data_IF_771856245398
#
_entry.id   IF_771856245398
#
_cell.length_a   1.000
_cell.length_b   1.000
_cell.length_c   1.000
_cell.angle_alpha   90.00
_cell.angle_beta   90.00
_cell.angle_gamma   90.00
#
_symmetry.space_group_name_H-M   'P 1'
#
loop_
_entity.id
_entity.type
_entity.pdbx_description
1 polymer ?
#
# COMPACT_ATOMS: atom_id res chain seq x y z
N UNK A 1 5.63 -31.37 -8.85
CA UNK A 1 4.14 -31.28 -8.63
C UNK A 1 3.64 -29.90 -9.53
N UNK A 2 4.54 -29.01 -9.74
CA UNK A 2 4.15 -28.01 -10.06
C UNK A 2 5.17 -27.89 -11.66
N UNK A 3 4.88 -27.95 -12.50
CA UNK A 3 6.06 -27.56 -13.77
C UNK A 3 6.98 -26.87 -13.95
N UNK A 4 6.44 -25.45 -13.00
CA UNK A 4 7.04 -23.91 -13.14
C UNK A 4 6.62 -23.78 -12.03
N UNK A 5 7.97 -22.47 -11.55
CA UNK A 5 7.73 -21.03 -10.74
C UNK A 5 6.03 -20.51 -10.92
N UNK A 6 6.13 -20.48 -12.18
CA UNK A 6 4.51 -19.56 -12.79
C UNK A 6 3.41 -20.37 -12.04
N UNK A 7 3.06 -21.76 -12.56
CA UNK A 7 2.08 -23.08 -11.97
C UNK A 7 2.13 -22.82 -10.96
N UNK A 8 3.29 -22.83 -9.91
CA UNK A 8 3.21 -22.69 -8.24
C UNK A 8 2.38 -22.00 -8.01
N UNK A 9 3.05 -20.37 -8.57
CA UNK A 9 2.13 -19.48 -7.88
C UNK A 9 1.01 -19.15 -8.39
N UNK A 10 0.20 -19.37 -9.40
CA UNK A 10 -0.98 -19.60 -10.23
C UNK A 10 -2.09 -20.76 -9.17
N UNK A 11 -1.53 -21.73 -8.86
CA UNK A 11 -1.67 -23.13 -7.59
C UNK A 11 -1.86 -22.13 -6.27
N UNK A 12 -1.03 -21.40 -5.75
CA UNK A 12 -1.06 -21.02 -4.71
C UNK A 12 -2.07 -19.69 -4.62
N UNK A 13 -2.33 -18.79 -5.63
CA UNK A 13 -3.49 -17.59 -5.82
C UNK A 13 -4.88 -18.84 -5.99
N UNK A 14 -5.46 -19.68 -6.87
CA UNK A 14 -6.43 -20.41 -6.92
C UNK A 14 -6.89 -20.80 -5.06
N UNK A 15 -5.72 -21.44 -4.76
CA UNK A 15 -5.85 -21.37 -2.79
C UNK A 15 -6.52 -20.64 -2.33
N UNK A 16 -5.84 -18.99 -2.48
CA UNK A 16 -6.11 -18.22 -1.81
C UNK A 16 -7.33 -17.64 -2.29
N UNK A 17 -7.98 -17.14 -3.74
CA UNK A 17 -9.32 -17.19 -4.29
C UNK A 17 -10.12 -17.76 -3.69
N UNK A 18 -10.06 -19.53 -3.40
CA UNK A 18 -11.13 -19.90 -2.83
C UNK A 18 -11.27 -19.20 -1.78
N UNK A 19 -10.21 -19.03 -1.12
CA UNK A 19 -10.59 -18.67 0.81
C UNK A 19 -10.67 -17.02 1.31
N UNK A 20 -10.86 -16.50 0.07
CA UNK A 20 -11.54 -15.02 0.15
C UNK A 20 -12.63 -15.02 -0.41
N UNK A 21 -13.47 -15.65 -1.47
CA UNK A 21 -14.87 -15.90 -2.12
C UNK A 21 -15.78 -15.39 -1.07
N UNK A 22 -16.05 -15.91 -0.06
CA UNK A 22 -17.12 -15.96 0.70
C UNK A 22 -16.60 -15.17 1.84
N UNK A 23 -15.39 -15.03 2.19
CA UNK A 23 -15.06 -14.08 3.22
C UNK A 23 -15.96 -12.45 3.16
N UNK A 24 -16.76 -12.50 4.93
CA UNK A 24 -17.50 -11.41 5.32
C UNK A 24 -17.20 -9.85 6.08
N UNK A 25 -15.78 -9.27 4.71
CA UNK A 25 -15.77 -8.08 5.08
C UNK A 25 -15.07 -6.97 4.29
N UNK A 26 -15.61 -5.78 4.76
CA UNK A 26 -15.69 -4.75 4.29
C UNK A 26 -14.52 -3.80 2.96
N UNK A 27 -13.54 -4.51 3.25
CA UNK A 27 -12.38 -4.91 2.17
C UNK A 27 -11.22 -6.01 2.27
N UNK A 28 -11.11 -6.28 1.19
CA UNK A 28 -10.08 -7.32 1.14
C UNK A 28 -8.52 -7.33 0.86
N UNK A 29 -7.73 -6.62 1.27
CA UNK A 29 -5.94 -6.43 1.29
C UNK A 29 -5.18 -7.54 0.98
N UNK A 30 -4.25 -7.49 0.13
CA UNK A 30 -3.25 -8.09 -0.36
C UNK A 30 -2.03 -7.53 0.28
N UNK A 31 -1.07 -7.77 0.76
CA UNK A 31 0.24 -7.25 1.47
C UNK A 31 1.61 -7.65 0.48
N UNK A 32 2.38 -6.96 -0.58
CA UNK A 32 3.03 -7.30 -1.83
C UNK A 32 4.42 -6.46 -1.29
N UNK A 33 5.30 -7.07 -1.21
CA UNK A 33 6.90 -6.36 -0.63
C UNK A 33 7.88 -7.05 -1.24
N UNK A 34 7.50 -7.87 -2.34
CA UNK A 34 8.65 -8.65 -3.11
C UNK A 34 8.82 -7.65 -4.46
N UNK A 35 8.10 -7.25 -5.51
CA UNK A 35 8.12 -6.96 -6.48
C UNK A 35 8.84 -5.81 -6.39
N UNK A 36 8.97 -4.62 -5.02
CA UNK A 36 9.63 -3.43 -5.10
C UNK A 36 11.61 -3.59 -5.36
N UNK A 37 11.97 -5.45 -5.31
CA UNK A 37 12.97 -5.75 -5.51
C UNK A 37 13.45 -6.51 -6.57
N UNK A 38 12.10 -7.26 -7.05
CA UNK A 38 12.01 -8.10 -7.90
C UNK A 38 10.80 -7.54 -9.48
N UNK A 39 11.24 -5.83 -9.74
CA UNK A 39 10.26 -5.46 -10.81
C UNK A 39 9.88 -6.66 -12.01
N UNK A 40 10.73 -7.21 -12.41
CA UNK A 40 10.62 -8.12 -14.11
C UNK A 40 9.60 -9.06 -13.74
N UNK A 41 9.88 -9.61 -12.56
CA UNK A 41 8.44 -10.05 -12.12
C UNK A 41 7.33 -9.73 -11.73
N UNK A 42 6.80 -8.77 -12.10
CA UNK A 42 5.69 -7.81 -12.16
C UNK A 42 4.41 -8.40 -13.05
N UNK A 43 4.80 -8.87 -14.05
CA UNK A 43 3.94 -9.17 -14.64
C UNK A 43 3.12 -10.87 -14.44
N UNK A 44 3.65 -11.40 -13.80
CA UNK A 44 3.39 -12.86 -13.00
C UNK A 44 3.01 -12.49 -12.25
N UNK A 45 2.87 -11.11 -10.87
CA UNK A 45 2.32 -11.33 -9.71
C UNK A 45 1.46 -10.41 -10.03
N UNK A 46 1.25 -9.72 -10.89
CA UNK A 46 -0.55 -9.11 -11.07
C UNK A 46 -1.54 -10.16 -11.64
N UNK A 47 -0.96 -11.09 -12.15
CA UNK A 47 -2.29 -11.93 -12.70
C UNK A 47 -2.24 -12.54 -11.26
N UNK A 48 -1.03 -13.52 -10.45
CA UNK A 48 -1.04 -13.97 -9.32
C UNK A 48 -2.16 -13.27 -8.12
N UNK A 49 -1.83 -11.95 -8.14
CA UNK A 49 -2.57 -10.62 -7.03
C UNK A 49 -4.38 -10.78 -7.67
N UNK A 50 -4.06 -10.51 -9.11
CA UNK A 50 -5.81 -9.70 -9.81
C UNK A 50 -6.96 -11.31 -9.14
N UNK A 51 -6.04 -12.47 -9.81
CA UNK A 51 -6.71 -14.21 -9.59
C UNK A 51 -7.35 -14.15 -8.28
N UNK A 52 -6.91 -13.44 -7.07
CA UNK A 52 -6.98 -12.94 -5.46
C UNK A 52 -8.36 -12.18 -5.75
N UNK A 53 -8.06 -10.89 -5.79
CA UNK A 53 -9.09 -10.03 -5.75
C UNK A 53 -10.25 -10.05 -6.00
N UNK A 54 -10.24 -10.99 -7.66
CA UNK A 54 -11.21 -10.60 -8.30
C UNK A 54 -11.99 -11.88 -8.01
N UNK A 55 -12.12 -12.68 -6.38
CA UNK A 55 -12.59 -13.96 -6.32
C UNK A 55 -13.20 -12.56 -5.27
N UNK A 56 -13.06 -11.42 -4.64
CA UNK A 56 -13.66 -11.16 -3.35
C UNK A 56 -15.48 -10.98 -3.60
N UNK A 57 -16.20 -11.18 -2.61
CA UNK A 57 -17.54 -10.88 -2.69
C UNK A 57 -17.97 -9.53 -3.22
N UNK A 58 -18.90 -9.63 -4.11
CA UNK A 58 -19.24 -8.04 -4.23
C UNK A 58 -19.75 -7.23 -3.55
N UNK A 59 -19.15 -5.79 -3.24
CA UNK A 59 -19.27 -5.07 -2.13
C UNK A 59 -18.45 -5.30 -1.56
N UNK A 60 -17.25 -6.09 -1.91
CA UNK A 60 -16.44 -6.18 -0.70
C UNK A 60 -14.83 -4.79 -1.63
N UNK A 61 -14.57 -3.75 -0.78
CA UNK A 61 -13.55 -2.96 -1.50
C UNK A 61 -12.33 -3.75 -1.59
N UNK A 62 -11.09 -3.62 -2.44
CA UNK A 62 -10.32 -4.00 -2.66
C UNK A 62 -8.81 -3.25 -2.34
N UNK A 63 -8.20 -3.31 -2.09
CA UNK A 63 -6.55 -3.05 -2.25
C UNK A 63 -5.47 -3.69 -2.06
N UNK A 64 -4.53 -3.53 -2.08
CA UNK A 64 -3.09 -4.16 -2.18
C UNK A 64 -2.44 -2.62 -1.20
N UNK A 65 -1.09 -3.84 -0.62
CA UNK A 65 -0.21 -2.75 0.24
C UNK A 65 0.74 -3.23 -0.41
N UNK A 66 1.93 -2.37 -0.42
CA UNK A 66 2.90 -2.05 -0.67
C UNK A 66 4.38 -1.26 -0.22
N UNK A 67 5.17 -2.04 0.14
CA UNK A 67 6.32 -1.40 0.96
C UNK A 67 7.43 -2.03 0.26
N UNK A 68 8.77 -1.39 1.00
CA UNK A 68 10.35 -1.83 0.62
C UNK A 68 10.57 -2.53 1.65
N UNK A 69 9.87 -3.71 2.09
CA UNK A 69 10.20 -4.23 3.42
C UNK A 69 10.11 -3.68 5.02
N UNK A 70 10.01 -4.40 5.59
CA UNK A 70 10.03 -4.36 7.10
C UNK A 70 10.05 -5.21 7.88
N UNK A 71 11.50 -5.66 7.87
CA UNK A 71 11.95 -6.69 8.53
C UNK A 71 12.48 -6.11 9.27
N UNK A 72 12.48 -5.98 10.21
CA UNK A 72 13.46 -5.64 11.74
C UNK A 72 12.96 -4.33 11.69
N UNK A 73 12.09 -3.15 11.25
CA UNK A 73 11.86 -1.96 11.01
C UNK A 73 13.21 -1.34 10.14
N UNK A 74 13.31 -2.36 9.44
CA UNK A 74 14.70 -1.68 7.82
C UNK A 74 13.98 -2.21 6.99
N UNK A 75 14.15 -1.00 5.60
CA UNK A 75 13.66 -1.42 4.40
C UNK A 75 14.72 -2.48 3.81
N UNK A 76 14.00 -3.38 3.25
CA UNK A 76 14.52 -4.78 2.76
C UNK A 76 14.83 -4.63 1.21
N UNK A 77 14.18 -3.73 0.42
CA UNK A 77 14.08 -4.18 -0.86
C UNK A 77 14.77 -2.55 -0.89
N UNK A 78 15.66 -2.41 -2.19
CA UNK A 78 16.13 -1.50 -2.84
C UNK A 78 14.61 -0.66 -3.94
N UNK A 79 15.28 0.13 -4.04
CA UNK A 79 14.16 0.81 -5.25
C UNK A 79 13.27 2.02 -5.24
N UNK A 80 12.72 2.52 -6.17
CA UNK A 80 11.69 4.01 -6.65
C UNK A 80 10.23 3.09 -7.06
N UNK A 81 9.13 3.96 -6.56
CA UNK A 81 8.06 3.73 -7.71
C UNK A 81 7.67 3.69 -9.07
N UNK A 82 8.83 4.60 -9.41
CA UNK A 82 8.75 5.01 -10.99
C UNK A 82 9.02 3.48 -11.65
N UNK A 83 10.29 2.57 -11.81
CA UNK A 83 9.52 1.20 -12.59
C UNK A 83 8.76 0.11 -11.97
N UNK A 84 7.71 0.66 -10.92
CA UNK A 84 6.76 0.00 -10.47
C UNK A 84 5.52 0.08 -11.32
N UNK A 85 5.34 1.40 -12.36
CA UNK A 85 4.37 1.70 -12.10
C UNK A 85 3.30 0.90 -13.09
N UNK A 86 3.59 0.50 -14.21
CA UNK A 86 3.06 -0.33 -15.18
C UNK A 86 2.17 -1.33 -14.26
N UNK A 87 3.32 -2.19 -13.55
CA UNK A 87 2.79 -3.09 -12.50
C UNK A 87 1.49 -2.40 -11.43
N UNK A 88 1.84 -1.81 -10.91
CA UNK A 88 0.68 -0.97 -10.09
C UNK A 88 -0.84 -0.78 -11.10
N UNK A 89 -0.58 -0.43 -12.35
CA UNK A 89 -1.51 -0.24 -13.36
C UNK A 89 -2.24 -1.43 -13.80
N UNK A 90 -1.59 -2.54 -13.91
CA UNK A 90 -2.07 -3.78 -14.06
C UNK A 90 -3.07 -4.59 -12.61
N UNK A 91 -3.28 -3.96 -11.84
CA UNK A 91 -3.98 -4.39 -10.39
C UNK A 91 -5.49 -4.36 -10.80
N UNK A 92 -6.35 -5.20 -10.34
CA UNK A 92 -7.84 -5.28 -10.22
C UNK A 92 -7.98 -4.35 -8.30
N UNK A 93 -7.50 -3.99 -7.98
CA UNK A 93 -7.95 -3.29 -6.79
C UNK A 93 -8.30 -1.73 -6.92
N UNK A 94 -9.57 -1.39 -5.75
CA UNK A 94 -9.95 -0.16 -6.24
C UNK A 94 -8.65 0.93 -5.63
N UNK A 95 -7.75 0.24 -3.88
CA UNK A 95 -6.64 1.73 -3.79
C UNK A 95 -5.51 0.84 -3.88
N UNK A 96 -4.29 1.66 -3.71
CA UNK A 96 -2.95 1.22 -3.45
C UNK A 96 -2.52 2.00 -2.02
N UNK A 97 -1.82 0.76 -1.01
CA UNK A 97 -1.25 1.64 -0.03
C UNK A 97 0.08 1.39 -0.04
N UNK A 98 0.45 2.77 -0.31
CA UNK A 98 1.76 2.95 -0.50
C UNK A 98 2.87 3.53 0.73
N UNK A 99 3.79 3.17 0.71
CA UNK A 99 4.99 3.54 1.57
C UNK A 99 5.79 4.83 1.06
N UNK A 100 5.35 6.05 2.16
CA UNK A 100 5.75 7.53 1.14
C UNK A 100 6.05 8.24 2.44
N UNK A 101 5.78 8.25 3.63
CA UNK A 101 6.57 8.68 4.76
C UNK A 101 8.18 9.36 4.80
N UNK A 102 8.87 7.82 4.30
CA UNK A 102 10.51 8.21 4.70
C UNK A 102 11.26 8.36 2.88
N UNK A 103 9.80 8.26 2.11
CA UNK A 103 10.50 8.01 0.45
C UNK A 103 10.91 9.69 0.12
N UNK A 104 11.64 9.51 -1.04
CA UNK A 104 11.79 11.37 -1.41
C UNK A 104 10.97 11.51 -2.31
N UNK A 105 10.98 12.80 -2.69
CA UNK A 105 9.62 13.56 -3.44
C UNK A 105 9.40 13.22 -4.68
N UNK A 106 10.80 12.60 -5.15
CA UNK A 106 10.69 12.17 -6.63
C UNK A 106 9.93 10.97 -6.84
N UNK A 107 9.58 9.89 -5.56
CA UNK A 107 9.13 8.82 -5.73
C UNK A 107 7.42 9.34 -5.79
N UNK A 108 6.84 10.37 -5.16
CA UNK A 108 5.53 10.86 -4.92
C UNK A 108 5.08 11.40 -6.42
N UNK A 109 5.89 12.10 -7.17
CA UNK A 109 5.76 12.86 -8.33
C UNK A 109 5.60 11.66 -9.65
N UNK A 110 6.55 10.41 -9.05
CA UNK A 110 6.14 9.27 -10.26
C UNK A 110 4.72 8.73 -10.55
N UNK A 111 4.09 8.96 -9.05
CA UNK A 111 2.54 8.66 -9.12
C UNK A 111 2.04 9.34 -9.81
N UNK A 112 2.67 10.35 -10.78
CA UNK A 112 1.34 11.07 -11.66
C UNK A 112 1.07 10.07 -12.77
N UNK A 113 1.68 8.70 -12.95
CA UNK A 113 1.82 7.94 -14.62
C UNK A 113 0.96 7.27 -13.39
N UNK A 114 0.11 7.10 -12.57
CA UNK A 114 -1.16 5.95 -11.84
C UNK A 114 -2.17 5.99 -13.08
N UNK A 115 -2.84 5.50 -13.10
CA UNK A 115 -4.16 5.26 -14.03
C UNK A 115 -5.46 5.95 -12.30
N UNK A 116 -5.98 7.09 -13.23
CA UNK A 116 -6.32 7.50 -11.90
C UNK A 116 -7.74 7.14 -11.70
N UNK A 117 -8.23 5.93 -11.92
CA UNK A 117 -8.81 5.25 -11.90
C UNK A 117 -8.70 4.39 -9.70
N UNK A 118 -7.50 4.71 -9.54
CA UNK A 118 -6.99 4.26 -8.41
C UNK A 118 -7.01 5.72 -6.93
N UNK A 119 -7.71 5.11 -6.04
CA UNK A 119 -7.24 5.42 -4.68
C UNK A 119 -6.35 5.49 -3.82
N UNK A 120 -5.12 6.25 -3.45
CA UNK A 120 -4.35 6.30 -2.75
C UNK A 120 -4.36 6.36 -1.35
N UNK A 121 -3.87 5.19 -1.32
CA UNK A 121 -3.84 5.26 0.30
C UNK A 121 -2.06 5.65 0.81
N UNK A 122 -2.13 6.59 1.16
CA UNK A 122 -1.15 7.35 1.61
C UNK A 122 -0.46 7.03 3.13
N UNK A 123 0.91 6.75 2.92
CA UNK A 123 1.57 6.39 3.69
C UNK A 123 2.32 7.76 4.01
N UNK A 124 1.85 8.05 5.56
CA UNK A 124 2.00 9.63 6.63
C UNK A 124 2.96 8.78 7.51
N UNK A 125 3.09 8.11 8.21
CA UNK A 125 3.78 7.29 9.79
C UNK A 125 4.85 6.73 9.16
N UNK A 126 6.22 7.25 9.39
CA UNK A 126 7.66 6.23 9.07
C UNK A 126 7.15 5.55 10.31
N UNK A 127 7.17 4.09 10.22
CA UNK A 127 7.02 2.43 11.23
C UNK A 127 8.53 2.60 11.60
N UNK A 128 9.99 3.16 10.81
CA UNK A 128 10.83 2.56 10.90
C UNK A 128 11.60 3.31 12.17
N UNK A 129 11.10 4.29 12.29
CA UNK A 129 10.98 5.37 13.58
C UNK A 129 10.52 5.56 14.78
N UNK A 130 11.04 5.80 16.23
CA UNK A 130 10.39 5.80 17.52
C UNK A 130 9.55 7.35 17.40
N UNK A 131 9.98 8.34 16.41
CA UNK A 131 9.62 9.63 16.39
C UNK A 131 8.05 9.45 16.46
N UNK A 132 7.43 10.37 16.99
CA UNK A 132 6.10 10.55 16.41
C UNK A 132 5.49 11.58 15.93
N UNK A 133 5.22 11.60 14.79
CA UNK A 133 4.85 12.90 13.71
C UNK A 133 3.63 13.44 14.42
N UNK A 134 3.62 14.70 14.06
CA UNK A 134 2.78 15.85 14.84
C UNK A 134 1.17 15.79 13.72
N UNK A 135 0.09 16.36 13.95
CA UNK A 135 -0.76 16.68 13.45
C UNK A 135 -0.42 16.93 12.26
N UNK A 136 0.13 18.42 12.13
CA UNK A 136 0.46 19.20 11.45
C UNK A 136 1.58 18.74 10.54
N UNK A 137 2.52 17.97 10.47
CA UNK A 137 3.35 17.25 9.42
C UNK A 137 2.62 16.13 8.74
N UNK A 138 1.66 15.10 9.40
CA UNK A 138 0.60 14.78 8.40
C UNK A 138 -0.60 15.33 7.44
N UNK A 139 -0.80 16.20 7.65
CA UNK A 139 -1.78 17.66 7.46
C UNK A 139 -1.19 17.61 6.06
N UNK A 140 0.48 18.43 6.16
CA UNK A 140 0.97 18.83 5.29
C UNK A 140 0.97 17.69 4.30
N UNK A 141 1.76 16.44 4.94
CA UNK A 141 1.96 15.53 3.85
C UNK A 141 0.72 14.91 2.86
N UNK A 142 -0.34 15.15 3.59
CA UNK A 142 -1.85 14.56 2.14
C UNK A 142 -2.38 15.96 1.26
N UNK A 143 -1.99 17.47 1.85
CA UNK A 143 -1.86 18.53 1.20
C UNK A 143 -0.86 18.77 -0.25
N UNK A 144 0.41 18.32 0.15
CA UNK A 144 1.45 17.63 -0.67
C UNK A 144 0.97 16.55 -1.77
N UNK A 145 0.84 15.63 -1.61
CA UNK A 145 0.19 14.41 -2.02
C UNK A 145 -1.06 15.38 -2.89
N UNK A 146 -1.86 15.96 -2.40
CA UNK A 146 -3.29 16.52 -2.91
C UNK A 146 -2.59 17.43 -4.44
N UNK A 147 -2.01 18.23 -4.02
CA UNK A 147 -1.42 19.23 -5.02
C UNK A 147 -0.36 18.40 -6.04
N UNK A 148 0.41 17.57 -5.67
CA UNK A 148 1.55 16.76 -6.88
C UNK A 148 0.25 15.82 -7.34
N UNK A 149 -0.37 14.80 -6.63
CA UNK A 149 -1.76 13.87 -7.69
C UNK A 149 -2.78 14.58 -8.25
N UNK A 150 -3.28 15.85 -7.69
CA UNK A 150 -4.47 15.92 -7.99
C UNK A 150 -5.45 15.83 -6.87
N UNK A 151 -6.58 16.77 -6.71
CA UNK A 151 -7.25 17.01 -5.50
C UNK A 151 -8.11 15.33 -5.57
N UNK A 152 -8.92 15.33 -4.51
CA UNK A 152 -9.64 14.22 -4.17
C UNK A 152 -8.80 12.54 -4.11
N UNK A 153 -7.60 12.38 -4.57
CA UNK A 153 -6.70 11.38 -4.94
C UNK A 153 -6.54 10.38 -3.99
N UNK A 154 -6.32 11.63 -2.25
CA UNK A 154 -5.79 10.32 -1.47
C UNK A 154 -7.50 9.78 -0.83
N UNK A 155 -7.33 8.76 -1.10
CA UNK A 155 -8.59 8.27 -0.70
C UNK A 155 -8.74 7.22 0.68
N UNK A 156 -6.89 7.57 1.16
CA UNK A 156 -6.86 7.02 2.42
C UNK A 156 -5.32 7.13 3.18
N UNK A 157 -5.12 7.48 4.53
CA UNK A 157 -4.05 7.87 5.42
C UNK A 157 -3.61 6.35 6.28
N UNK A 158 -2.53 6.02 6.04
CA UNK A 158 -2.08 4.84 6.62
C UNK A 158 -0.76 5.10 7.00
N UNK A 159 -0.04 4.20 8.12
CA UNK A 159 1.41 4.15 8.33
C UNK A 159 1.84 3.19 7.02
N UNK A 160 3.44 3.48 6.53
CA UNK A 160 4.15 3.50 5.54
C UNK A 160 3.87 1.49 5.39
N UNK A 161 4.19 0.66 6.83
CA UNK A 161 3.91 -0.80 6.66
C UNK A 161 3.02 -0.63 8.57
N UNK A 162 3.28 -2.40 8.59
CA UNK A 162 2.42 -2.29 10.14
C UNK A 162 3.24 -2.30 11.31
N UNK A 163 2.84 -2.31 12.67
CA UNK A 163 3.23 -1.43 13.79
C UNK A 163 3.98 -2.70 14.60
N UNK A 164 4.13 -3.75 14.05
CA UNK A 164 4.89 -4.91 14.77
C UNK A 164 6.29 -5.19 15.45
N UNK A 165 7.08 -4.36 14.80
CA UNK A 165 8.22 -3.82 14.91
C UNK A 165 8.21 -2.86 16.62
N UNK A 166 7.05 -1.47 16.59
CA UNK A 166 7.03 -0.94 17.74
C UNK A 166 6.73 -1.28 18.77
N UNK A 167 7.19 -0.73 19.87
CA UNK A 167 6.35 -0.99 20.93
C UNK A 167 5.07 -0.57 20.75
N UNK A 168 4.05 -1.02 22.03
CA UNK A 168 2.50 -0.77 22.32
C UNK A 168 2.38 1.04 21.90
N UNK A 169 3.39 1.31 23.17
CA UNK A 169 2.85 3.02 23.42
C UNK A 169 3.23 4.12 22.19
N UNK A 170 4.22 3.58 21.26
CA UNK A 170 5.03 4.07 20.12
C UNK A 170 3.33 3.95 19.51
N UNK A 171 3.47 2.83 18.92
CA UNK A 171 1.88 2.23 17.97
C UNK A 171 0.78 3.59 18.21
N UNK A 172 0.82 3.59 19.55
CA UNK A 172 -0.77 3.66 20.24
C UNK A 172 -0.71 5.51 19.54
N UNK A 173 0.44 6.07 19.98
CA UNK A 173 1.09 7.17 19.74
C UNK A 173 0.72 7.79 18.37
N UNK A 174 1.24 7.03 17.94
CA UNK A 174 1.03 6.94 16.08
C UNK A 174 -0.02 7.00 15.37
N UNK A 175 -0.92 6.21 15.76
CA UNK A 175 -2.45 5.64 15.61
C UNK A 175 -2.74 6.90 15.99
N UNK A 176 -2.93 7.61 17.15
CA UNK A 176 -3.65 8.87 17.71
C UNK A 176 -2.83 10.26 17.04
N UNK A 177 -1.57 10.25 16.70
CA UNK A 177 -1.39 11.54 15.56
C UNK A 177 -2.19 10.92 14.42
N UNK A 178 -2.10 10.14 13.75
CA UNK A 178 -2.69 10.11 12.36
C UNK A 178 -4.10 10.51 12.12
N UNK A 179 -4.69 9.86 13.07
CA UNK A 179 -6.41 10.61 13.52
C UNK A 179 -6.55 12.18 13.40
N UNK A 180 -5.33 12.67 14.32
CA UNK A 180 -5.18 13.81 14.82
C UNK A 180 -4.49 14.80 12.98
N UNK A 181 -4.09 14.12 12.68
CA UNK A 181 -3.94 15.13 11.40
C UNK A 181 -4.50 14.64 10.27
N UNK A 182 -5.34 13.86 9.84
CA UNK A 182 -6.71 13.64 9.12
C UNK A 182 -7.57 14.76 9.70
N UNK A 183 -7.88 15.23 10.91
CA UNK A 183 -8.77 15.67 11.17
C UNK A 183 -8.60 17.06 11.20
N UNK A 184 -7.29 17.70 11.15
CA UNK A 184 -6.49 18.94 10.82
C UNK A 184 -6.88 19.07 9.74
N UNK A 185 -6.45 18.33 8.77
CA UNK A 185 -6.74 18.71 7.56
C UNK A 185 -8.11 18.70 6.39
N UNK A 186 -8.77 18.11 7.38
CA UNK A 186 -10.62 17.97 6.90
C UNK A 186 -11.27 19.12 7.95
N UNK A 187 -10.37 19.77 8.55
CA UNK A 187 -10.82 21.29 9.08
C UNK A 187 -11.93 20.60 10.58
N UNK A 188 -11.96 19.13 11.24
CA UNK A 188 -12.39 18.92 11.71
C UNK A 188 -12.34 18.49 13.29
#
# INVERSE_FOLDING_TARGET
HYGDFEGLLMGVADVLAEQVRDLPCACLQIDEANIPGNPDDGPIAARAINRVLDAASEGTGTAVHFCFGNYGGQTIQSGKWKPLIEFLNNLHCEHLVLELAHRPDDDLEALKDLDPRFGIGLGVIDIKVNHIESADQIARAIEKAETVLGNDCVSHINPDCGFWMLKRSIADRKIAALAKGRDLYLGI
#
